data_IF_479276973156
#
_entry.id   IF_479276973156
#
_cell.length_a   1.000
_cell.length_b   1.000
_cell.length_c   1.000
_cell.angle_alpha   90.00
_cell.angle_beta   90.00
_cell.angle_gamma   90.00
#
_symmetry.space_group_name_H-M   'P 1'
#
loop_
_entity.id
_entity.type
_entity.pdbx_description
1 polymer ?
#
# COMPACT_ATOMS: atom_id res chain seq x y z
N UNK A 1 63.23 -18.32 -1.49
CA UNK A 1 63.12 -18.47 0.44
C UNK A 1 61.97 -18.11 0.61
N UNK A 2 60.96 -19.16 1.22
CA UNK A 2 59.93 -18.79 2.07
C UNK A 2 59.36 -18.03 2.84
N UNK A 3 58.34 -17.31 3.19
CA UNK A 3 57.43 -17.39 4.06
C UNK A 3 56.10 -17.43 4.28
N UNK A 4 55.23 -17.72 4.96
CA UNK A 4 54.16 -17.84 5.08
C UNK A 4 53.26 -16.71 6.03
N UNK A 5 51.87 -16.97 6.06
CA UNK A 5 50.80 -16.51 7.17
C UNK A 5 49.43 -16.13 6.31
N UNK A 6 48.57 -16.86 6.52
CA UNK A 6 47.68 -16.94 7.18
C UNK A 6 46.67 -16.40 7.35
N UNK A 7 45.14 -17.13 7.33
CA UNK A 7 43.68 -16.81 6.95
C UNK A 7 43.41 -15.92 7.86
N UNK A 8 42.29 -15.05 7.61
CA UNK A 8 41.25 -14.67 8.68
C UNK A 8 40.03 -14.14 7.75
N UNK A 9 38.89 -14.67 7.63
CA UNK A 9 38.46 -15.54 8.71
C UNK A 9 36.75 -15.40 8.17
N UNK A 10 36.31 -16.61 8.14
CA UNK A 10 34.56 -16.59 7.48
C UNK A 10 34.18 -15.98 8.88
N UNK A 11 33.23 -14.83 8.13
CA UNK A 11 32.21 -14.13 8.61
C UNK A 11 31.28 -14.30 8.38
N UNK A 12 29.95 -14.81 8.48
CA UNK A 12 28.73 -15.53 8.22
C UNK A 12 27.26 -14.31 8.34
N UNK A 13 26.39 -15.09 7.79
CA UNK A 13 24.99 -13.82 7.40
C UNK A 13 25.07 -13.17 6.71
N UNK A 14 23.94 -13.31 6.00
CA UNK A 14 22.60 -13.72 5.47
C UNK A 14 21.90 -12.82 6.30
N UNK A 15 21.45 -11.58 5.17
CA UNK A 15 20.29 -10.99 5.37
C UNK A 15 19.89 -10.53 4.00
N UNK A 16 19.01 -11.32 3.00
CA UNK A 16 18.42 -10.98 2.23
C UNK A 16 16.72 -9.87 2.72
N UNK A 17 16.73 -8.94 3.12
CA UNK A 17 15.75 -7.76 2.99
C UNK A 17 15.98 -6.62 2.69
N UNK A 18 15.56 -6.82 1.04
CA UNK A 18 15.59 -5.53 0.80
C UNK A 18 14.38 -4.78 0.72
N UNK A 19 13.84 -4.38 1.69
CA UNK A 19 12.44 -4.21 2.06
C UNK A 19 12.37 -3.16 1.00
N UNK A 20 11.19 -3.20 0.12
CA UNK A 20 10.62 -2.36 -0.81
C UNK A 20 10.50 -1.20 0.11
N UNK A 21 11.29 -0.10 -0.46
CA UNK A 21 10.93 1.99 -0.46
C UNK A 21 9.72 2.03 -0.30
N UNK A 22 9.09 1.99 0.24
CA UNK A 22 7.26 2.59 0.32
C UNK A 22 7.26 3.71 1.37
N UNK A 23 8.09 4.48 1.56
CA UNK A 23 8.64 5.74 2.34
C UNK A 23 8.49 7.15 0.89
N UNK A 24 7.14 7.28 0.98
CA UNK A 24 6.09 7.95 0.37
C UNK A 24 5.01 8.66 1.17
N UNK A 25 5.80 8.86 2.10
CA UNK A 25 5.26 9.80 3.73
C UNK A 25 5.58 11.04 3.88
N UNK A 26 4.43 11.54 2.19
CA UNK A 26 4.82 13.53 2.23
C UNK A 26 3.92 13.82 3.01
N UNK A 27 4.33 14.96 3.94
CA UNK A 27 3.23 15.31 5.32
C UNK A 27 2.76 16.47 4.71
N UNK A 28 1.38 15.65 4.66
CA UNK A 28 0.22 16.64 4.29
C UNK A 28 -0.67 16.19 5.99
N UNK A 29 -1.22 17.49 6.24
CA UNK A 29 -1.74 16.95 7.68
C UNK A 29 -2.68 15.23 7.47
N UNK A 30 -2.79 14.93 8.49
CA UNK A 30 -3.10 13.80 8.87
C UNK A 30 -4.76 13.83 8.65
N UNK A 31 -5.33 12.95 7.91
CA UNK A 31 -6.92 13.06 7.73
C UNK A 31 -7.56 12.98 8.54
N UNK A 32 -8.12 13.50 8.66
CA UNK A 32 -9.23 13.45 10.13
C UNK A 32 -10.02 12.02 10.45
N UNK A 33 -9.39 11.32 11.93
CA UNK A 33 -10.25 9.88 11.50
C UNK A 33 -11.67 9.64 11.32
N UNK A 34 -12.31 11.15 10.93
CA UNK A 34 -13.70 10.84 10.68
C UNK A 34 -13.92 11.03 9.33
N UNK A 35 -13.08 11.45 8.46
CA UNK A 35 -12.74 11.53 6.93
C UNK A 35 -12.48 9.99 6.54
N UNK A 36 -10.84 9.69 7.69
CA UNK A 36 -11.57 8.17 6.92
C UNK A 36 -12.29 7.13 6.86
N UNK A 37 -12.94 7.20 7.93
CA UNK A 37 -13.64 6.51 8.20
C UNK A 37 -15.16 6.46 7.43
N UNK A 38 -15.58 7.72 7.38
CA UNK A 38 -16.16 7.77 5.94
C UNK A 38 -15.82 7.31 4.47
N UNK A 39 -14.58 7.88 4.28
CA UNK A 39 -14.48 7.42 3.10
C UNK A 39 -13.82 5.54 2.65
N UNK A 40 -13.70 4.50 3.68
CA UNK A 40 -13.47 3.37 3.89
C UNK A 40 -14.81 3.16 3.86
N UNK A 41 -16.19 3.68 4.41
CA UNK A 41 -17.58 3.46 4.03
C UNK A 41 -17.75 3.32 3.01
N UNK A 42 -17.67 4.32 2.37
CA UNK A 42 -18.00 4.66 0.84
C UNK A 42 -17.32 3.76 -0.09
N UNK A 43 -15.57 3.00 0.41
CA UNK A 43 -15.07 2.17 -0.28
C UNK A 43 -16.09 0.60 -0.08
N UNK A 44 -16.36 0.66 0.82
CA UNK A 44 -17.02 -0.55 0.92
C UNK A 44 -18.25 -0.64 0.38
N UNK A 45 -19.18 0.06 0.48
CA UNK A 45 -20.14 0.36 -0.24
C UNK A 45 -20.12 0.38 -1.77
N UNK A 46 -18.75 0.68 -2.35
CA UNK A 46 -18.53 0.32 -4.02
C UNK A 46 -17.78 -0.55 -4.18
N UNK A 47 -17.05 -0.80 -3.64
CA UNK A 47 -16.66 -2.45 -3.71
C UNK A 47 -17.49 -3.31 -3.49
N UNK A 48 -18.17 -4.31 -4.22
CA UNK A 48 -18.50 -5.91 -3.47
C UNK A 48 -17.77 -6.78 -3.95
N UNK A 49 -17.95 -7.69 -2.78
CA UNK A 49 -17.29 -8.88 -2.56
C UNK A 49 -16.86 -9.30 -4.36
N UNK A 50 -15.81 -9.49 -4.60
CA UNK A 50 -15.30 -9.69 -5.89
C UNK A 50 -15.26 -9.37 -6.88
N UNK A 51 -15.49 -7.78 -6.97
CA UNK A 51 -15.62 -6.42 -7.95
C UNK A 51 -14.45 -6.09 -7.97
N UNK A 52 -14.30 -6.14 -9.91
CA UNK A 52 -12.61 -5.70 -9.80
C UNK A 52 -13.06 -3.90 -10.36
N UNK A 53 -12.56 -3.15 -10.21
CA UNK A 53 -12.69 -1.76 -9.95
C UNK A 53 -11.31 -0.73 -10.69
N UNK A 54 -11.22 0.31 -11.06
CA UNK A 54 -10.43 0.69 -11.49
C UNK A 54 -10.04 1.44 -10.16
N UNK A 55 -8.77 1.73 -10.07
CA UNK A 55 -8.27 3.13 -8.53
C UNK A 55 -8.64 4.36 -9.03
N UNK A 56 -8.33 4.79 -10.27
CA UNK A 56 -8.73 6.65 -10.85
C UNK A 56 -10.35 6.03 -10.48
N UNK A 57 -10.84 5.62 -11.37
CA UNK A 57 -12.43 5.89 -11.57
C UNK A 57 -13.12 5.54 -9.60
N UNK A 58 -12.16 5.05 -9.24
CA UNK A 58 -12.75 5.19 -7.42
C UNK A 58 -12.60 6.46 -7.43
N UNK A 59 -11.37 6.84 -7.13
CA UNK A 59 -11.14 7.98 -6.76
C UNK A 59 -11.73 9.72 -7.42
N UNK A 60 -12.01 9.72 -8.38
CA UNK A 60 -12.85 10.56 -9.21
C UNK A 60 -14.07 9.95 -8.87
N UNK A 61 -15.01 8.98 -8.57
CA UNK A 61 -16.29 9.42 -7.88
C UNK A 61 -16.29 9.81 -6.75
N UNK A 62 -15.39 9.81 -5.77
CA UNK A 62 -15.05 9.77 -4.62
C UNK A 62 -15.04 11.80 -4.70
N UNK A 63 -14.37 11.98 -5.50
CA UNK A 63 -13.84 13.62 -6.19
C UNK A 63 -15.28 14.43 -6.27
N UNK A 64 -15.82 13.45 -7.09
CA UNK A 64 -17.75 14.32 -7.64
C UNK A 64 -18.62 14.11 -6.36
N UNK A 65 -18.18 13.31 -5.47
CA UNK A 65 -19.07 13.48 -4.01
C UNK A 65 -18.52 14.27 -2.85
N UNK A 66 -17.01 15.09 -3.08
CA UNK A 66 -16.41 15.94 -2.10
C UNK A 66 -15.93 15.42 -1.10
N UNK A 67 -15.30 14.19 -1.34
CA UNK A 67 -14.30 13.31 -0.76
C UNK A 67 -12.79 13.49 -1.14
N UNK A 68 -11.99 13.87 -0.33
CA UNK A 68 -10.37 14.25 -0.59
C UNK A 68 -9.57 12.70 -0.86
N UNK A 69 -9.16 13.28 -1.94
CA UNK A 69 -8.57 11.90 -3.31
C UNK A 69 -7.46 11.54 -2.27
N UNK A 70 -6.85 12.49 -1.29
CA UNK A 70 -5.42 11.63 -0.77
C UNK A 70 -6.15 10.79 0.48
N UNK A 71 -7.37 11.18 1.08
CA UNK A 71 -7.79 10.32 2.14
C UNK A 71 -8.19 9.04 1.30
N UNK A 72 -9.28 9.17 0.03
CA UNK A 72 -9.26 7.94 -0.01
C UNK A 72 -8.02 7.07 -0.85
N UNK A 73 -7.11 7.27 -1.38
CA UNK A 73 -6.28 6.38 -1.55
C UNK A 73 -5.69 5.83 -0.47
N UNK A 74 -5.14 6.39 1.11
CA UNK A 74 -5.09 6.49 1.76
C UNK A 74 -5.82 5.14 2.26
N UNK A 75 -7.50 5.06 2.54
CA UNK A 75 -8.27 4.47 3.30
C UNK A 75 -8.40 3.04 2.30
N UNK A 76 -8.38 3.28 0.58
CA UNK A 76 -7.35 2.20 -0.12
C UNK A 76 -6.32 1.62 0.20
N UNK A 77 -5.31 1.94 0.45
CA UNK A 77 -3.77 1.26 1.00
C UNK A 77 -4.27 0.65 2.28
N UNK A 78 -4.77 1.07 2.92
CA UNK A 78 -5.18 0.39 4.17
C UNK A 78 -5.84 -0.70 4.16
N UNK A 79 -7.06 -0.79 3.30
CA UNK A 79 -7.63 -1.83 3.10
C UNK A 79 -6.86 -2.69 2.20
N UNK A 80 -5.94 -2.26 1.14
CA UNK A 80 -5.12 -3.62 0.77
C UNK A 80 -4.15 -4.04 1.71
N UNK A 81 -3.33 -3.24 2.64
CA UNK A 81 -2.83 -3.85 3.74
C UNK A 81 -3.49 -4.99 4.65
N UNK A 82 -4.90 -4.33 4.97
CA UNK A 82 -5.27 -5.28 5.45
C UNK A 82 -6.23 -6.56 5.14
N UNK A 83 -5.88 -6.54 3.60
CA UNK A 83 -6.06 -7.69 2.69
C UNK A 83 -7.60 -8.04 2.42
N UNK A 84 -8.50 -7.34 2.52
CA UNK A 84 -9.81 -6.91 2.63
C UNK A 84 -9.88 -6.72 0.40
N UNK A 85 -9.03 -6.25 0.19
CA UNK A 85 -8.88 -5.91 -1.25
C UNK A 85 -7.82 -6.15 -1.95
N UNK A 86 -7.43 -6.97 -3.38
CA UNK A 86 -6.07 -6.95 -4.13
C UNK A 86 -5.94 -5.82 -5.14
N UNK A 87 -4.82 -5.41 -5.04
CA UNK A 87 -4.19 -4.50 -5.87
C UNK A 87 -3.78 -5.94 -7.28
N UNK A 88 -3.95 -5.44 -8.55
CA UNK A 88 -4.02 -6.11 -9.58
C UNK A 88 -3.51 -4.67 -10.45
N UNK A 89 -2.45 -5.94 -12.21
CA UNK A 89 -1.66 -4.49 -12.82
C UNK A 89 -1.29 -3.55 -12.35
N UNK A 90 -0.15 -3.88 -11.21
CA UNK A 90 0.34 -2.46 -11.06
C UNK A 90 -0.55 -1.40 -10.75
N UNK A 91 -1.41 -1.70 -9.25
CA UNK A 91 -1.93 -0.64 -8.67
C UNK A 91 -3.22 0.13 -9.86
N UNK A 92 -3.58 -0.76 -10.68
CA UNK A 92 -4.45 -0.28 -11.48
C UNK A 92 -6.00 -0.54 -11.29
N UNK A 93 -6.13 -1.94 -10.92
CA UNK A 93 -7.06 -2.47 -11.05
C UNK A 93 -7.10 -2.94 -9.09
N UNK A 94 -8.03 -2.93 -8.65
CA UNK A 94 -8.75 -3.02 -6.80
C UNK A 94 -9.98 -4.23 -7.64
N UNK A 95 -9.27 -5.65 -6.95
CA UNK A 95 -10.23 -6.60 -6.60
C UNK A 95 -10.90 -6.42 -5.30
N UNK A 96 -12.15 -6.78 -4.58
CA UNK A 96 -12.12 -7.21 -3.23
C UNK A 96 -12.62 -8.48 -2.99
N UNK A 97 -11.64 -8.90 -2.13
CA UNK A 97 -11.54 -10.16 -1.60
C UNK A 97 -12.32 -10.99 -0.55
N UNK A 98 -12.16 -9.49 0.46
CA UNK A 98 -12.94 -10.08 1.33
C UNK A 98 -14.16 -9.26 1.97
#
# INVERSE_FOLDING_TARGET
MAANSAGSGGGRGGASAGAGAGAGATGGALPSREEMNRAESFLRSRLVMGAVVNKQRIVEEAAGRGYNAVVVARALAVMVMRGEVQERNQSRLIKRIK
#
